data_IF_841689647650
#
_entry.id   IF_841689647650
#
_cell.length_a   1.000
_cell.length_b   1.000
_cell.length_c   1.000
_cell.angle_alpha   90.00
_cell.angle_beta   90.00
_cell.angle_gamma   90.00
#
_symmetry.space_group_name_H-M   'P 1'
#
loop_
_entity.id
_entity.type
_entity.pdbx_description
1 polymer ?
#
# COMPACT_ATOMS: atom_id res chain seq x y z
N UNK A 1 2.18 22.70 -2.95
CA UNK A 1 0.72 21.90 -1.78
C UNK A 1 1.99 21.91 -0.47
N UNK A 2 0.98 21.98 1.08
CA UNK A 2 1.58 21.34 2.15
C UNK A 2 0.83 19.55 1.40
N UNK A 3 1.52 18.77 2.36
CA UNK A 3 1.41 17.68 1.71
C UNK A 3 -0.20 16.95 2.28
N UNK A 4 -0.24 17.43 3.60
CA UNK A 4 -1.72 17.08 4.45
C UNK A 4 -3.04 17.72 3.14
N UNK A 5 -2.37 18.54 2.00
CA UNK A 5 -3.39 18.86 0.85
C UNK A 5 -3.34 18.97 0.09
N UNK A 6 -2.53 17.55 -0.07
CA UNK A 6 -2.42 16.87 -1.79
C UNK A 6 -3.80 16.10 -1.62
N UNK A 7 -4.20 16.04 -2.57
CA UNK A 7 -4.90 14.85 -3.46
C UNK A 7 -3.99 13.84 -3.93
N UNK A 8 -4.34 12.70 -3.63
CA UNK A 8 -4.12 11.30 -4.62
C UNK A 8 -4.33 11.76 -5.95
N UNK A 9 -3.21 11.76 -6.82
CA UNK A 9 -3.02 11.81 -8.30
C UNK A 9 -4.15 10.83 -9.01
N UNK A 10 -4.56 9.56 -8.63
CA UNK A 10 -5.75 8.54 -8.98
C UNK A 10 -6.73 9.13 -8.59
N UNK A 11 -7.38 9.15 -7.28
CA UNK A 11 -8.55 9.18 -7.16
C UNK A 11 -9.47 10.65 -6.65
N UNK A 12 -8.47 11.44 -7.13
CA UNK A 12 -8.92 12.63 -6.50
C UNK A 12 -10.00 13.28 -4.94
N UNK A 13 -9.97 12.13 -4.28
CA UNK A 13 -10.62 12.01 -3.12
C UNK A 13 -10.03 12.10 -1.81
N UNK A 14 -9.00 11.44 -1.70
CA UNK A 14 -8.05 11.55 -0.31
C UNK A 14 -7.19 11.75 -0.52
N UNK A 15 -6.56 12.37 0.72
CA UNK A 15 -4.73 12.69 0.67
C UNK A 15 -3.34 11.93 0.31
N UNK A 16 -2.56 12.34 -1.21
CA UNK A 16 -1.83 11.37 -1.24
C UNK A 16 -0.60 10.94 -0.35
N UNK A 17 -0.75 9.54 0.40
CA UNK A 17 0.36 9.44 1.56
C UNK A 17 0.23 8.15 1.53
N UNK A 18 1.30 7.61 2.35
CA UNK A 18 1.87 6.20 2.17
C UNK A 18 0.47 5.33 2.64
N UNK A 19 -0.16 5.38 3.26
CA UNK A 19 -1.39 4.30 4.04
C UNK A 19 -2.26 4.05 2.50
N UNK A 20 -2.36 5.36 2.01
CA UNK A 20 -3.72 5.76 0.78
C UNK A 20 -3.04 4.78 -0.46
N UNK A 21 -1.99 5.44 -0.59
CA UNK A 21 -0.85 4.81 -1.71
C UNK A 21 -0.85 3.06 -1.69
N UNK A 22 -0.48 2.68 -0.88
CA UNK A 22 -0.42 1.19 -0.64
C UNK A 22 -1.14 0.41 -0.20
N UNK A 23 -2.50 0.83 0.68
CA UNK A 23 -3.46 0.47 1.56
C UNK A 23 -4.56 0.20 1.07
N UNK A 24 -5.00 1.48 0.46
CA UNK A 24 -6.46 2.00 -0.03
C UNK A 24 -7.03 2.42 -1.81
N UNK A 25 -5.69 3.22 -2.16
CA UNK A 25 -6.07 3.29 -3.84
C UNK A 25 -6.53 2.23 -4.16
N UNK A 26 -7.65 2.62 -5.12
CA UNK A 26 -8.18 1.04 -6.17
C UNK A 26 -8.11 1.97 -7.83
N UNK A 27 -7.73 3.29 -7.48
CA UNK A 27 -8.42 3.76 -8.88
C UNK A 27 -7.24 3.74 -9.85
N UNK A 28 -5.84 3.63 -9.35
CA UNK A 28 -4.84 3.57 -10.44
C UNK A 28 -4.43 2.30 -11.08
N UNK A 29 -4.39 2.13 -12.36
CA UNK A 29 -4.85 1.09 -12.94
C UNK A 29 -3.48 0.06 -12.47
N UNK A 30 -3.81 -1.08 -12.16
CA UNK A 30 -2.78 -2.13 -11.48
C UNK A 30 -2.33 -2.09 -10.54
N UNK A 31 -2.37 -1.38 -9.74
CA UNK A 31 -2.31 -0.97 -7.86
C UNK A 31 -3.18 -2.03 -7.24
N UNK A 32 -4.51 -1.92 -7.53
CA UNK A 32 -5.47 -3.17 -6.77
C UNK A 32 -4.98 -4.81 -7.01
N UNK A 33 -4.38 -4.76 -8.29
CA UNK A 33 -3.46 -6.14 -8.29
C UNK A 33 -2.06 -6.38 -7.68
N UNK A 34 -1.30 -5.07 -8.28
CA UNK A 34 -0.08 -5.71 -7.28
C UNK A 34 -0.20 -5.86 -5.93
N UNK A 35 -1.33 -4.99 -5.28
CA UNK A 35 -1.70 -5.12 -3.75
C UNK A 35 -1.71 -6.36 -3.54
N UNK A 36 -3.00 -7.55 -4.33
CA UNK A 36 -3.55 -8.45 -4.09
C UNK A 36 -2.40 -9.23 -3.98
N UNK A 37 -1.52 -9.33 -5.14
CA UNK A 37 -0.44 -10.36 -5.08
C UNK A 37 0.71 -9.88 -3.91
N UNK A 38 1.13 -8.70 -3.21
CA UNK A 38 1.90 -8.94 -2.32
C UNK A 38 1.15 -9.04 -1.03
N UNK A 39 0.02 -9.39 -0.84
CA UNK A 39 -1.23 -9.71 0.22
C UNK A 39 -1.22 -11.34 0.50
N UNK A 40 -1.26 -11.94 -1.25
CA UNK A 40 -1.16 -13.16 -1.35
C UNK A 40 0.07 -13.79 -0.77
N UNK A 41 0.87 -12.80 -1.08
CA UNK A 41 2.39 -13.60 -0.66
C UNK A 41 2.62 -13.44 0.80
N UNK A 42 2.00 -12.29 1.38
CA UNK A 42 2.49 -12.11 2.73
C UNK A 42 1.69 -13.11 3.54
N UNK A 43 0.13 -13.55 3.21
CA UNK A 43 -0.74 -14.37 4.01
C UNK A 43 0.12 -15.61 4.02
N UNK A 44 0.71 -16.09 2.55
CA UNK A 44 1.41 -17.20 2.50
C UNK A 44 2.61 -17.79 3.23
N UNK A 45 3.39 -16.54 3.37
CA UNK A 45 4.36 -16.48 4.49
C UNK A 45 4.18 -16.58 5.98
N UNK A 46 3.19 -15.71 6.15
CA UNK A 46 2.57 -15.62 7.36
C UNK A 46 0.93 -15.53 7.46
N UNK A 47 0.72 -16.54 7.74
CA UNK A 47 -0.60 -17.22 7.96
C UNK A 47 -1.86 -16.27 8.62
N UNK A 48 -1.19 -16.14 9.76
CA UNK A 48 -1.79 -15.18 10.64
C UNK A 48 -1.89 -14.08 10.68
N UNK A 49 -0.72 -13.64 9.85
CA UNK A 49 -1.57 -12.02 9.47
C UNK A 49 -2.83 -12.22 8.19
N UNK A 50 -3.67 -13.09 7.83
CA UNK A 50 -4.94 -13.05 6.74
C UNK A 50 -5.93 -13.19 8.23
N UNK A 51 -5.30 -13.91 9.80
CA UNK A 51 -6.58 -13.91 10.53
C UNK A 51 -6.85 -12.78 11.26
N UNK A 52 -5.44 -11.86 11.17
CA UNK A 52 -5.92 -10.30 12.32
C UNK A 52 -5.98 -9.35 11.02
N UNK A 53 -5.68 -9.39 9.94
CA UNK A 53 -5.67 -8.40 8.71
C UNK A 53 -6.99 -7.15 8.85
N UNK A 54 -8.11 -8.02 9.09
CA UNK A 54 -9.55 -7.59 8.63
C UNK A 54 -9.69 -6.51 10.19
N UNK A 55 -9.09 -7.33 10.79
CA UNK A 55 -9.57 -6.55 12.61
C UNK A 55 -8.48 -4.92 12.65
N UNK A 56 -7.50 -4.91 12.03
CA UNK A 56 -6.64 -3.91 12.04
C UNK A 56 -6.87 -3.00 11.37
N UNK A 57 -6.77 -1.51 12.25
CA UNK A 57 -7.01 -0.45 11.36
C UNK A 57 -5.56 -0.19 10.03
N UNK A 58 -5.49 0.78 9.66
CA UNK A 58 -4.79 1.22 8.49
C UNK A 58 -3.19 1.42 9.18
N UNK A 59 -2.84 2.15 10.46
CA UNK A 59 -1.59 2.29 10.58
C UNK A 59 -1.49 1.03 10.91
N UNK A 60 -1.64 -0.20 12.18
CA UNK A 60 -1.77 -0.77 12.69
C UNK A 60 -1.38 -2.65 11.55
N UNK A 61 -2.28 -2.08 10.07
CA UNK A 61 -1.56 -3.01 8.99
C UNK A 61 -0.39 -2.38 8.50
N UNK A 62 0.35 -0.96 8.19
CA UNK A 62 1.19 -0.76 8.20
C UNK A 62 2.29 -1.04 8.75
N UNK A 63 2.15 -0.97 9.82
CA UNK A 63 3.14 -1.01 11.51
C UNK A 63 3.46 -3.06 11.34
N UNK A 64 2.43 -3.68 10.94
CA UNK A 64 2.46 -5.06 11.27
C UNK A 64 3.17 -5.32 10.25
N UNK A 65 2.83 -5.10 8.68
CA UNK A 65 3.83 -5.65 7.78
C UNK A 65 5.46 -4.70 7.90
N UNK A 66 6.18 -4.03 8.81
CA UNK A 66 6.92 -3.03 8.51
C UNK A 66 7.79 -3.91 9.88
N UNK A 67 6.87 -4.40 10.62
CA UNK A 67 7.95 -5.51 11.72
C UNK A 67 7.58 -7.45 11.38
N UNK A 68 7.57 -7.73 10.15
CA UNK A 68 7.63 -8.93 9.81
C UNK A 68 8.84 -8.93 8.78
N UNK A 69 10.21 -9.43 8.89
CA UNK A 69 11.38 -9.24 8.26
C UNK A 69 11.31 -9.89 7.04
N UNK A 70 10.38 -11.05 7.67
CA UNK A 70 10.39 -12.26 6.12
C UNK A 70 9.67 -11.90 5.27
N UNK A 71 8.85 -10.91 5.67
CA UNK A 71 8.14 -9.66 4.10
C UNK A 71 9.18 -8.47 3.45
N UNK A 72 10.67 -8.10 3.84
CA UNK A 72 10.84 -7.42 3.99
C UNK A 72 11.55 -6.68 2.06
N UNK A 73 11.90 -7.71 1.74
CA UNK A 73 12.51 -8.03 0.23
C UNK A 73 11.37 -7.78 -0.47
N UNK A 74 10.14 -8.62 -0.23
CA UNK A 74 8.80 -8.50 -0.90
C UNK A 74 8.41 -7.25 -0.52
N UNK A 75 7.95 -6.49 0.55
CA UNK A 75 7.28 -5.16 0.71
C UNK A 75 8.33 -4.02 -0.26
N UNK A 76 9.66 -4.16 0.34
CA UNK A 76 10.35 -2.92 -0.72
C UNK A 76 10.27 -3.39 -1.70
N UNK A 77 9.88 -4.79 -2.69
CA UNK A 77 9.09 -4.45 -4.31
C UNK A 77 8.23 -3.69 -3.87
N UNK A 78 7.19 -3.95 -3.28
CA UNK A 78 6.05 -4.03 -3.55
C UNK A 78 5.80 -2.31 -3.24
N UNK A 79 6.25 -1.77 -2.61
CA UNK A 79 6.43 -0.41 -2.28
C UNK A 79 7.41 0.16 -3.35
N UNK A 80 8.32 0.05 -4.10
CA UNK A 80 9.04 0.16 -4.84
C UNK A 80 7.84 0.19 -6.63
N UNK A 81 7.24 -0.83 -6.71
CA UNK A 81 6.62 -0.87 -7.95
C UNK A 81 5.48 0.45 -7.60
N UNK A 82 4.91 0.52 -6.58
CA UNK A 82 3.32 1.68 -6.19
C UNK A 82 3.97 2.81 -6.45
N UNK A 83 5.42 3.24 -5.95
CA UNK A 83 6.24 4.67 -5.79
C UNK A 83 6.30 4.29 -7.66
N UNK A 84 6.64 3.93 -8.46
CA UNK A 84 7.02 4.15 -9.74
C UNK A 84 5.70 4.33 -10.48
N UNK A 85 4.66 3.70 -9.95
CA UNK A 85 3.01 4.07 -10.79
C UNK A 85 2.95 5.68 -10.39
N UNK A 86 3.13 5.82 -9.06
CA UNK A 86 2.47 7.54 -8.72
C UNK A 86 3.68 8.40 -9.52
N UNK A 87 4.71 7.86 -9.31
CA UNK A 87 6.02 8.57 -10.33
C UNK A 87 5.56 9.03 -11.63
N UNK A 88 4.80 8.04 -12.58
CA UNK A 88 4.18 8.32 -13.63
C UNK A 88 3.46 9.12 -13.91
N UNK A 89 2.53 9.28 -12.84
CA UNK A 89 1.79 10.40 -13.17
C UNK A 89 1.68 11.69 -12.98
N UNK A 90 1.60 12.76 -13.06
CA UNK A 90 2.09 14.23 -12.83
C UNK A 90 0.56 14.21 -11.08
N UNK A 91 1.88 15.42 -10.79
CA UNK A 91 1.14 15.86 -9.52
C UNK A 91 -0.39 16.73 -10.11
N UNK A 92 -1.12 16.84 -9.13
CA UNK A 92 -2.24 17.99 -8.99
C UNK A 92 -1.75 19.33 -9.04
#
# INVERSE_FOLDING_TARGET
>A
IPREWRLCRFCKIAVEDEIHALLRCTIAPGLAELRGRFLADAYAACPMLADTWDRLDDEDRLACLLQLPILDSRLAQYVHLVLELFRATPVY
#
